data_IF_687972462668
#
_entry.id   IF_687972462668
#
_cell.length_a   1.000
_cell.length_b   1.000
_cell.length_c   1.000
_cell.angle_alpha   90.00
_cell.angle_beta   90.00
_cell.angle_gamma   90.00
#
_symmetry.space_group_name_H-M   'P 1'
#
loop_
_entity.id
_entity.type
_entity.pdbx_description
1 polymer ?
#
# COMPACT_ATOMS: atom_id res chain seq x y z
N UNK A 1 33.12 -6.94 19.06
CA UNK A 1 32.63 -5.86 19.32
C UNK A 1 31.76 -4.94 18.12
N UNK A 2 30.63 -5.17 17.89
CA UNK A 2 30.05 -4.41 17.32
C UNK A 2 30.12 -3.07 16.91
N UNK A 3 30.20 -1.88 15.30
CA UNK A 3 30.70 -0.81 15.68
C UNK A 3 29.58 0.07 16.55
N UNK A 4 29.98 1.09 16.85
CA UNK A 4 29.33 2.14 17.56
C UNK A 4 29.03 3.27 16.45
N UNK A 5 27.51 3.51 16.89
CA UNK A 5 27.26 5.05 15.54
C UNK A 5 26.99 5.82 16.70
N UNK A 6 27.32 7.23 16.65
CA UNK A 6 27.04 8.05 17.92
C UNK A 6 26.38 9.39 16.41
N UNK A 7 25.02 9.85 17.20
CA UNK A 7 24.87 11.08 16.32
C UNK A 7 24.87 12.57 16.97
N UNK A 8 24.78 13.00 16.04
CA UNK A 8 24.92 14.65 16.42
C UNK A 8 24.17 15.13 17.42
N UNK A 9 24.42 16.37 18.06
CA UNK A 9 24.09 17.11 18.65
C UNK A 9 22.89 17.25 18.50
N UNK A 10 21.34 16.72 18.95
CA UNK A 10 20.03 17.54 18.70
C UNK A 10 19.11 16.40 17.96
N UNK A 11 20.37 15.45 17.11
CA UNK A 11 19.58 14.58 16.16
C UNK A 11 19.39 13.13 17.03
N UNK A 12 18.25 12.30 16.59
CA UNK A 12 18.34 10.71 16.88
C UNK A 12 16.34 11.16 17.69
N UNK A 13 15.73 12.38 17.71
CA UNK A 13 14.38 12.41 18.50
C UNK A 13 13.54 11.64 17.92
N UNK A 14 13.53 11.32 16.62
CA UNK A 14 12.69 10.70 15.48
C UNK A 14 12.71 8.63 16.47
N UNK A 15 14.04 8.36 16.59
CA UNK A 15 14.58 7.04 17.08
C UNK A 15 13.87 7.26 18.90
N UNK A 16 13.57 8.31 19.42
CA UNK A 16 13.60 8.11 20.84
C UNK A 16 12.14 8.33 20.53
N UNK A 17 10.94 8.83 19.74
CA UNK A 17 9.86 8.58 19.31
C UNK A 17 9.41 7.66 18.96
N UNK A 18 10.62 6.62 18.59
CA UNK A 18 10.01 4.90 18.05
C UNK A 18 10.29 4.54 16.50
N UNK A 19 10.63 6.10 15.54
CA UNK A 19 10.84 5.85 14.12
C UNK A 19 12.61 4.84 14.17
N UNK A 20 12.26 4.59 13.04
CA UNK A 20 13.32 3.24 12.68
C UNK A 20 14.62 3.84 11.77
N UNK A 21 14.36 5.06 11.18
CA UNK A 21 15.15 5.39 10.51
C UNK A 21 16.22 6.84 10.98
N UNK A 22 17.81 6.53 10.49
CA UNK A 22 18.76 7.02 11.09
C UNK A 22 19.23 7.36 9.55
N UNK A 23 19.65 8.87 8.73
CA UNK A 23 20.03 9.51 7.91
C UNK A 23 21.59 10.01 7.92
N UNK A 24 22.38 10.11 7.62
CA UNK A 24 23.71 9.81 6.59
C UNK A 24 23.82 11.20 7.43
N UNK A 25 22.73 12.12 6.95
CA UNK A 25 23.69 13.86 7.87
C UNK A 25 23.09 13.55 9.19
N UNK A 26 22.85 13.06 10.23
CA UNK A 26 22.43 12.65 11.41
C UNK A 26 23.98 12.01 12.14
N UNK A 27 24.65 11.29 11.55
CA UNK A 27 25.71 11.18 12.21
C UNK A 27 26.74 11.77 12.52
N UNK A 28 27.50 11.91 13.37
CA UNK A 28 28.75 12.52 13.62
C UNK A 28 29.83 11.68 13.41
N UNK A 29 30.21 10.04 14.31
CA UNK A 29 31.39 9.34 14.45
C UNK A 29 30.46 8.19 14.19
N UNK A 30 31.94 7.43 13.64
CA UNK A 30 31.79 5.77 13.94
C UNK A 30 32.71 4.91 14.46
N UNK A 31 32.93 4.50 15.84
CA UNK A 31 34.12 3.95 16.35
C UNK A 31 33.68 2.06 15.46
N UNK A 32 34.94 2.00 15.59
CA UNK A 32 34.98 0.31 15.01
C UNK A 32 34.45 0.27 13.62
N UNK A 33 35.52 -1.65 13.34
CA UNK A 33 34.83 -2.23 11.28
C UNK A 33 33.25 -2.40 11.67
N UNK A 34 32.87 -1.94 10.37
CA UNK A 34 31.62 -2.80 10.21
C UNK A 34 31.78 -3.25 8.70
N UNK A 35 30.75 -4.29 8.18
CA UNK A 35 30.48 -3.84 6.65
C UNK A 35 28.95 -3.89 6.40
N UNK A 36 28.75 -3.37 5.43
CA UNK A 36 27.39 -2.78 5.09
C UNK A 36 26.35 -4.42 5.33
N UNK A 37 25.50 -3.55 5.86
CA UNK A 37 24.64 -5.15 6.36
C UNK A 37 24.79 -5.53 7.53
N UNK A 38 25.68 -5.59 8.52
CA UNK A 38 26.14 -5.76 9.76
C UNK A 38 25.42 -4.96 10.74
N UNK A 39 25.36 -5.28 12.09
CA UNK A 39 24.37 -4.27 13.11
C UNK A 39 25.00 -3.62 13.59
N UNK A 40 25.02 -2.55 13.82
CA UNK A 40 25.64 -1.75 14.63
C UNK A 40 24.82 -1.28 15.83
N UNK A 41 25.25 -1.05 16.85
CA UNK A 41 25.09 0.00 18.15
C UNK A 41 24.69 1.58 18.09
N UNK A 42 23.81 1.64 18.14
CA UNK A 42 23.48 3.27 18.42
C UNK A 42 23.39 4.02 19.26
N UNK A 43 24.32 5.00 19.67
CA UNK A 43 24.04 6.26 20.13
C UNK A 43 23.79 7.33 20.39
N UNK A 44 23.33 8.27 21.51
CA UNK A 44 23.06 9.51 20.98
C UNK A 44 24.45 10.42 21.49
N UNK A 45 24.30 11.58 20.94
CA UNK A 45 25.46 12.68 21.24
C UNK A 45 26.30 12.37 22.71
N UNK A 46 25.38 12.22 23.71
CA UNK A 46 25.80 11.89 24.58
C UNK A 46 26.69 11.01 25.78
N UNK A 47 26.71 9.56 24.44
CA UNK A 47 26.58 8.33 24.52
C UNK A 47 26.19 7.61 25.37
N UNK A 48 24.51 7.99 25.12
CA UNK A 48 23.39 6.80 25.69
C UNK A 48 23.35 6.12 24.25
N UNK A 49 23.17 4.78 25.06
CA UNK A 49 22.52 3.89 24.00
C UNK A 49 21.24 3.78 24.16
N UNK A 50 20.97 3.77 22.45
CA UNK A 50 19.56 3.80 21.91
C UNK A 50 18.92 3.24 20.99
N UNK A 51 19.78 1.64 20.90
CA UNK A 51 19.69 0.22 20.45
C UNK A 51 20.34 -0.26 18.96
N UNK A 52 19.94 -0.92 18.41
CA UNK A 52 20.78 -1.56 17.51
C UNK A 52 20.17 -1.69 15.85
N UNK A 53 20.76 -1.58 15.13
CA UNK A 53 20.30 -1.43 13.55
C UNK A 53 21.11 -1.91 12.75
N UNK A 54 21.05 -2.18 11.54
CA UNK A 54 21.62 -2.96 10.24
C UNK A 54 21.93 -1.16 9.61
N UNK A 55 23.23 -1.11 9.60
CA UNK A 55 23.92 -0.32 8.41
C UNK A 55 24.44 -0.11 7.67
N UNK A 56 24.14 0.55 6.60
CA UNK A 56 24.54 0.67 5.09
C UNK A 56 24.98 2.34 4.49
N UNK A 57 26.20 1.81 4.04
CA UNK A 57 26.92 3.40 3.36
C UNK A 57 26.46 3.74 2.37
N UNK A 58 25.96 2.92 1.24
CA UNK A 58 24.94 2.89 0.06
C UNK A 58 23.97 4.02 0.42
N UNK A 59 23.07 3.65 1.21
CA UNK A 59 21.67 4.12 1.20
C UNK A 59 21.75 5.86 2.27
N UNK A 60 21.07 6.76 1.78
CA UNK A 60 20.84 7.98 2.41
C UNK A 60 20.37 7.67 3.86
N UNK A 61 19.01 6.54 4.01
CA UNK A 61 18.74 5.56 5.23
C UNK A 61 19.94 5.30 5.74
N UNK A 62 20.86 5.61 6.75
CA UNK A 62 22.36 4.87 7.03
C UNK A 62 21.95 3.66 8.03
N UNK A 63 21.36 3.93 8.67
CA UNK A 63 20.83 2.86 9.82
C UNK A 63 19.31 2.78 9.81
N UNK A 64 19.07 1.52 9.56
CA UNK A 64 17.59 0.77 9.75
C UNK A 64 17.40 0.23 11.35
N UNK A 65 16.89 1.02 12.57
CA UNK A 65 16.84 0.15 13.76
C UNK A 65 15.99 -0.90 13.50
N UNK A 66 16.72 -1.90 14.19
CA UNK A 66 15.82 -3.24 14.55
C UNK A 66 15.30 -3.46 15.93
N UNK A 67 16.07 -2.80 16.83
CA UNK A 67 14.97 -2.71 18.65
C UNK A 67 16.21 -1.52 19.10
N UNK A 68 15.22 -0.95 20.12
CA UNK A 68 15.51 0.13 20.94
C UNK A 68 16.01 -0.31 21.97
N UNK A 69 16.21 -1.31 22.64
CA UNK A 69 16.95 -2.35 23.44
C UNK A 69 18.44 -2.47 23.36
N UNK A 70 19.55 -1.86 23.57
CA UNK A 70 21.04 -1.62 23.52
C UNK A 70 21.39 -3.29 23.73
N UNK A 71 21.21 -3.69 24.46
CA UNK A 71 21.20 -5.51 24.68
C UNK A 71 20.52 -6.51 24.03
N UNK A 72 19.50 -6.21 23.60
CA UNK A 72 18.96 -7.22 22.59
C UNK A 72 20.02 -7.57 21.61
N UNK A 73 19.91 -9.25 21.49
CA UNK A 73 20.39 -9.32 20.55
C UNK A 73 19.33 -9.96 19.39
N UNK A 74 20.20 -9.57 18.20
CA UNK A 74 19.37 -9.62 16.57
C UNK A 74 19.83 -11.24 16.23
N UNK A 75 19.71 -12.15 16.93
CA UNK A 75 19.49 -13.01 16.52
C UNK A 75 18.15 -14.15 15.70
N UNK A 76 18.16 -15.42 15.26
CA UNK A 76 17.12 -16.71 14.98
C UNK A 76 16.03 -16.18 15.53
N UNK A 77 16.24 -16.08 16.95
CA UNK A 77 15.28 -16.26 18.02
C UNK A 77 14.08 -14.82 18.30
N UNK A 78 15.15 -13.63 18.16
CA UNK A 78 14.55 -12.51 17.70
C UNK A 78 13.80 -12.48 16.01
N UNK A 79 14.44 -12.39 15.18
CA UNK A 79 13.54 -12.56 13.77
C UNK A 79 12.26 -13.60 14.39
N UNK A 80 12.10 -15.17 14.69
CA UNK A 80 11.27 -15.68 14.66
C UNK A 80 10.30 -15.05 15.27
N UNK A 81 10.53 -14.03 16.56
CA UNK A 81 9.20 -13.54 17.60
C UNK A 81 8.76 -12.34 16.77
N UNK A 82 9.48 -11.60 15.34
CA UNK A 82 8.92 -10.39 15.28
C UNK A 82 8.06 -11.14 14.26
N UNK A 83 8.33 -11.76 13.20
CA UNK A 83 7.47 -12.63 12.23
C UNK A 83 5.95 -13.33 13.29
N UNK A 84 5.97 -13.93 13.96
CA UNK A 84 5.31 -14.29 15.08
C UNK A 84 4.04 -13.37 15.13
N UNK A 85 4.99 -12.46 16.00
CA UNK A 85 4.08 -11.14 16.24
C UNK A 85 3.38 -10.55 14.96
N UNK A 86 3.84 -10.14 13.57
CA UNK A 86 3.39 -9.81 12.47
C UNK A 86 1.89 -10.73 12.84
N UNK A 87 2.33 -11.85 12.39
CA UNK A 87 1.08 -12.94 12.31
C UNK A 87 0.01 -12.96 12.69
N UNK A 88 0.40 -13.25 14.25
CA UNK A 88 -0.66 -12.89 15.27
C UNK A 88 -1.68 -11.87 15.33
N UNK A 89 -0.83 -10.11 15.17
CA UNK A 89 -1.45 -8.59 14.99
C UNK A 89 -2.46 -9.20 13.32
N UNK A 90 -2.30 -10.05 12.45
CA UNK A 90 -3.03 -9.87 11.01
C UNK A 90 -4.26 -10.62 11.72
N UNK A 91 -4.08 -12.11 11.94
CA UNK A 91 -5.25 -12.81 13.12
C UNK A 91 -6.17 -12.22 13.44
N UNK A 92 -5.98 -10.99 14.16
CA UNK A 92 -6.81 -10.51 14.81
C UNK A 92 -6.97 -9.06 14.52
N UNK A 93 -6.55 -8.93 13.22
CA UNK A 93 -7.03 -7.74 12.53
C UNK A 93 -7.48 -7.40 11.19
N UNK A 94 -7.40 -8.28 10.56
CA UNK A 94 -8.33 -8.83 9.22
C UNK A 94 -8.35 -10.20 8.86
N UNK A 95 -8.82 -10.53 7.56
CA UNK A 95 -9.30 -11.71 7.22
C UNK A 95 -7.76 -11.77 6.42
N UNK A 96 -7.45 -13.03 6.66
CA UNK A 96 -5.94 -13.58 6.69
C UNK A 96 -6.17 -14.42 5.52
N UNK A 97 -7.08 -14.80 4.50
CA UNK A 97 -6.52 -15.72 3.38
C UNK A 97 -5.91 -14.62 2.02
N UNK A 98 -6.22 -13.62 2.10
CA UNK A 98 -5.08 -12.86 1.45
C UNK A 98 -5.11 -11.81 2.10
N UNK A 99 -3.39 -11.00 2.67
CA UNK A 99 -3.42 -9.90 3.02
C UNK A 99 -1.58 -9.92 3.27
N UNK A 100 -1.13 -8.55 3.49
CA UNK A 100 -0.07 -8.32 4.13
C UNK A 100 0.52 -9.13 5.43
N UNK A 101 1.29 -9.60 5.75
CA UNK A 101 1.80 -10.53 6.92
C UNK A 101 3.24 -9.14 6.97
N UNK A 102 3.70 -9.29 6.79
CA UNK A 102 5.00 -8.33 6.91
C UNK A 102 5.18 -6.51 5.91
N UNK A 103 4.81 -5.90 7.03
CA UNK A 103 5.03 -4.36 5.71
C UNK A 103 6.48 -3.75 6.75
N UNK A 104 7.13 -4.16 6.18
CA UNK A 104 8.73 -3.36 6.96
C UNK A 104 8.44 -2.91 8.43
N UNK A 105 8.98 -1.74 8.31
CA UNK A 105 9.03 -0.84 9.80
C UNK A 105 8.21 -0.54 10.50
N UNK A 106 6.60 -0.65 10.32
CA UNK A 106 5.64 -0.95 11.02
C UNK A 106 5.53 -2.61 11.60
N UNK A 107 6.17 -3.74 10.90
CA UNK A 107 5.93 -4.94 12.10
C UNK A 107 7.84 -4.89 12.79
N UNK A 108 8.36 -3.59 12.71
CA UNK A 108 10.00 -3.97 13.04
C UNK A 108 10.70 -4.87 12.22
N UNK A 109 10.58 -5.09 10.78
CA UNK A 109 11.49 -5.41 9.79
C UNK A 109 11.69 -4.55 8.53
N UNK A 110 12.55 -3.63 9.27
CA UNK A 110 13.01 -2.80 8.06
C UNK A 110 13.08 -2.65 6.82
N UNK A 111 12.41 -2.64 5.99
CA UNK A 111 12.44 -3.04 4.05
C UNK A 111 12.44 -4.42 3.83
N UNK A 112 11.14 -5.31 4.78
CA UNK A 112 10.90 -6.32 4.47
C UNK A 112 9.42 -5.76 4.28
N UNK A 113 8.72 -6.82 3.01
CA UNK A 113 7.39 -6.88 3.03
C UNK A 113 6.80 -8.05 2.47
N UNK A 114 5.74 -9.01 2.69
CA UNK A 114 5.63 -10.23 2.89
C UNK A 114 4.36 -10.36 2.45
N UNK A 115 3.61 -10.60 1.69
CA UNK A 115 2.34 -10.75 0.97
C UNK A 115 2.02 -12.25 1.15
N UNK A 116 0.71 -12.55 1.42
CA UNK A 116 -0.19 -14.28 1.23
C UNK A 116 -0.98 -13.53 0.17
N UNK A 117 -1.11 -14.68 -0.68
CA UNK A 117 -2.12 -14.56 -1.48
C UNK A 117 -2.69 -16.61 -1.52
N UNK A 118 -3.73 -16.34 -0.49
CA UNK A 118 -3.90 -17.76 -0.50
C UNK A 118 -2.87 -18.75 0.29
N UNK A 119 -2.69 -19.80 -0.20
CA UNK A 119 -1.51 -20.55 -0.36
C UNK A 119 0.18 -19.99 -0.64
N UNK A 120 0.14 -18.90 -1.14
CA UNK A 120 1.39 -18.33 -2.10
C UNK A 120 2.17 -17.30 -1.15
N UNK A 121 3.18 -16.99 -0.56
CA UNK A 121 3.78 -15.67 -0.53
C UNK A 121 4.22 -15.17 -1.00
N UNK A 122 4.27 -14.22 -1.25
CA UNK A 122 5.17 -12.90 -2.32
C UNK A 122 6.02 -11.76 -1.71
N UNK A 123 7.43 -11.97 -1.58
CA UNK A 123 8.59 -11.42 -0.96
C UNK A 123 8.72 -10.09 -1.71
N UNK A 124 9.04 -9.15 -1.11
CA UNK A 124 9.95 -7.83 -1.46
C UNK A 124 10.87 -7.63 -0.07
N UNK A 125 12.41 -7.39 -0.56
CA UNK A 125 12.97 -7.04 0.04
C UNK A 125 13.58 -6.09 -0.68
N UNK A 126 13.93 -4.67 0.30
CA UNK A 126 14.27 -3.28 -0.35
C UNK A 126 15.28 -2.97 0.69
N UNK A 127 15.87 -3.20 1.47
CA UNK A 127 16.99 -3.80 2.61
C UNK A 127 17.93 -4.17 2.63
N UNK A 128 19.32 -4.04 2.46
CA UNK A 128 20.65 -4.27 2.76
C UNK A 128 21.08 -5.66 3.54
N UNK A 129 20.48 -4.83 5.06
CA UNK A 129 20.58 -6.02 6.20
C UNK A 129 19.93 -7.25 6.45
N UNK A 130 18.77 -6.39 5.81
CA UNK A 130 17.30 -7.66 5.51
C UNK A 130 17.52 -8.45 4.57
N UNK A 131 18.35 -8.37 3.73
CA UNK A 131 18.72 -9.01 2.65
C UNK A 131 19.33 -10.88 2.98
N UNK A 132 20.48 -10.29 3.83
CA UNK A 132 20.52 -11.78 4.84
C UNK A 132 19.35 -12.57 5.31
N UNK A 133 18.59 -12.01 5.51
CA UNK A 133 18.11 -12.73 6.59
C UNK A 133 16.59 -13.45 6.00
N UNK A 134 16.41 -12.78 4.90
CA UNK A 134 15.16 -13.12 3.83
C UNK A 134 14.62 -14.68 3.84
N UNK A 135 15.66 -15.62 3.39
CA UNK A 135 15.04 -16.87 3.47
C UNK A 135 15.24 -17.52 4.50
N UNK A 136 15.82 -17.21 6.14
CA UNK A 136 15.07 -17.58 6.98
C UNK A 136 14.07 -16.88 7.91
N UNK A 137 13.68 -15.84 7.84
CA UNK A 137 12.60 -15.11 7.38
C UNK A 137 11.19 -15.89 6.94
N UNK A 138 11.54 -16.34 5.85
CA UNK A 138 10.44 -17.13 4.80
C UNK A 138 10.18 -18.09 5.32
N UNK A 139 11.12 -19.16 6.13
CA UNK A 139 11.15 -20.53 7.00
C UNK A 139 10.31 -20.18 7.90
N UNK A 140 10.74 -19.36 8.59
CA UNK A 140 9.68 -19.34 9.89
C UNK A 140 8.38 -18.38 9.81
N UNK A 141 8.17 -18.14 8.82
CA UNK A 141 6.87 -17.87 8.54
C UNK A 141 5.94 -19.04 8.27
N UNK A 142 6.86 -19.53 7.24
CA UNK A 142 6.04 -20.99 6.71
C UNK A 142 5.88 -22.07 8.11
N UNK A 143 6.43 -22.35 9.04
CA UNK A 143 6.63 -23.06 10.03
C UNK A 143 5.74 -22.55 11.17
N UNK A 144 5.50 -21.06 11.35
CA UNK A 144 4.02 -20.53 11.88
C UNK A 144 2.95 -20.48 11.51
N UNK A 145 2.74 -20.64 9.83
CA UNK A 145 1.17 -20.57 9.03
C UNK A 145 1.15 -22.47 9.10
N UNK A 146 1.92 -23.10 8.97
CA UNK A 146 1.74 -24.53 9.34
C UNK A 146 0.93 -24.71 10.45
N UNK A 147 1.80 -23.67 11.66
CA UNK A 147 1.10 -24.30 12.96
C UNK A 147 -0.63 -24.01 13.16
N UNK A 148 -0.89 -22.97 12.34
CA UNK A 148 -2.36 -22.19 11.90
C UNK A 148 -2.97 -23.17 10.88
N UNK A 149 -2.05 -25.26 10.47
CA UNK A 149 -2.64 -25.37 9.42
C UNK A 149 -2.71 -24.79 8.35
N UNK A 150 -2.29 -23.81 7.60
CA UNK A 150 -1.55 -23.13 6.35
C UNK A 150 -0.62 -23.34 6.00
N UNK A 151 -0.99 -24.66 4.34
CA UNK A 151 0.26 -25.09 3.50
C UNK A 151 0.72 -23.71 2.88
N UNK A 152 2.02 -23.52 3.05
CA UNK A 152 2.51 -22.46 1.79
C UNK A 152 2.56 -23.64 0.66
N UNK A 153 2.07 -23.47 -0.69
CA UNK A 153 2.77 -23.65 -1.94
C UNK A 153 3.61 -23.43 -2.38
N UNK A 154 4.20 -22.38 -2.42
CA UNK A 154 5.14 -21.71 -3.26
C UNK A 154 5.49 -20.10 -2.77
N UNK A 155 6.74 -19.90 -2.78
CA UNK A 155 7.11 -18.21 -2.68
C UNK A 155 7.92 -17.51 -3.91
N UNK A 156 7.64 -16.63 -4.20
CA UNK A 156 7.92 -15.85 -5.18
C UNK A 156 8.42 -14.35 -4.74
N UNK A 157 9.52 -13.86 -4.83
CA UNK A 157 10.54 -12.83 -4.89
C UNK A 157 9.85 -11.51 -6.10
N UNK A 158 9.61 -10.49 -5.23
CA UNK A 158 9.29 -9.06 -6.03
C UNK A 158 10.09 -8.07 -5.90
N UNK A 159 11.72 -8.21 -5.45
CA UNK A 159 12.48 -6.90 -4.89
C UNK A 159 13.17 -7.16 -6.26
N UNK A 160 12.51 -6.19 -7.02
CA UNK A 160 12.58 -5.44 -8.72
C UNK A 160 12.57 -3.68 -8.22
N UNK A 161 11.70 -3.38 -7.57
CA UNK A 161 11.47 -2.03 -7.21
C UNK A 161 12.71 -1.07 -7.54
N UNK A 162 12.59 0.07 -7.81
CA UNK A 162 13.93 0.97 -7.91
C UNK A 162 14.54 1.63 -6.68
N UNK A 163 13.84 1.27 -5.49
CA UNK A 163 14.33 1.60 -4.30
C UNK A 163 15.20 0.68 -4.14
N UNK A 164 15.59 -0.30 -4.08
CA UNK A 164 16.20 -1.17 -3.61
C UNK A 164 18.18 -0.92 -4.80
N UNK A 165 17.75 -0.05 -5.37
CA UNK A 165 19.03 -0.14 -6.02
C UNK A 165 19.88 1.01 -5.56
N UNK A 166 18.98 1.58 -4.75
CA UNK A 166 19.20 3.27 -3.49
C UNK A 166 20.07 2.21 -2.36
N UNK A 167 19.97 1.08 -2.52
CA UNK A 167 20.69 0.46 -1.17
C UNK A 167 21.79 -0.59 -1.57
N UNK A 168 22.06 -0.37 -2.98
CA UNK A 168 23.40 -0.76 -3.91
C UNK A 168 23.08 -2.67 -3.73
N UNK A 169 21.69 -2.97 -3.72
CA UNK A 169 21.26 -4.14 -4.31
C UNK A 169 20.72 -4.70 -5.54
N UNK A 170 21.04 -5.39 -6.27
CA UNK A 170 20.71 -5.71 -7.71
C UNK A 170 18.92 -5.64 -7.69
N UNK A 171 18.58 -5.70 -8.74
CA UNK A 171 17.18 -6.13 -8.70
C UNK A 171 16.87 -8.12 -8.43
N UNK A 172 16.04 -8.68 -7.88
CA UNK A 172 15.19 -9.88 -8.25
C UNK A 172 14.33 -9.89 -8.54
N UNK A 173 14.01 -10.99 -8.95
CA UNK A 173 12.64 -11.33 -9.52
C UNK A 173 12.69 -13.24 -9.87
N UNK A 174 11.85 -14.12 -8.57
CA UNK A 174 11.46 -15.39 -9.25
C UNK A 174 11.46 -16.34 -8.29
N UNK A 175 11.13 -17.19 -7.94
CA UNK A 175 10.81 -18.28 -7.42
C UNK A 175 12.12 -18.45 -6.28
N UNK A 176 11.49 -18.64 -5.07
CA UNK A 176 12.31 -18.71 -3.65
C UNK A 176 11.61 -20.56 -3.61
N UNK A 177 12.61 -21.22 -3.40
CA UNK A 177 12.52 -22.89 -3.94
C UNK A 177 11.52 -23.38 -5.25
N UNK A 178 10.67 -24.15 -4.99
CA UNK A 178 10.28 -24.90 -6.42
C UNK A 178 9.70 -24.04 -7.49
N UNK A 179 9.69 -24.32 -8.05
CA UNK A 179 8.41 -23.33 -9.87
C UNK A 179 7.20 -23.37 -9.52
N UNK A 180 6.01 -22.58 -9.29
CA UNK A 180 4.61 -22.86 -9.34
C UNK A 180 3.80 -22.50 -9.99
N UNK A 181 2.68 -22.52 -10.25
CA UNK A 181 1.60 -21.63 -10.81
C UNK A 181 1.28 -20.32 -10.33
N UNK A 182 2.00 -18.52 -10.93
CA UNK A 182 1.97 -17.50 -10.43
C UNK A 182 0.87 -17.00 -10.55
N UNK A 183 -0.13 -17.67 -11.24
CA UNK A 183 -1.33 -17.18 -11.32
C UNK A 183 -2.86 -17.71 -10.08
N UNK A 184 -2.63 -17.24 -9.23
CA UNK A 184 -3.53 -17.78 -7.56
C UNK A 184 -4.69 -16.99 -7.90
N UNK A 185 -5.63 -17.44 -7.65
CA UNK A 185 -7.33 -16.94 -7.01
C UNK A 185 -7.31 -16.50 -5.88
N UNK A 186 -8.03 -15.55 -5.67
CA UNK A 186 -8.13 -15.15 -4.35
C UNK A 186 -9.53 -14.60 -4.39
N UNK A 187 -10.47 -14.86 -3.29
CA UNK A 187 -11.49 -14.21 -2.43
C UNK A 187 -11.41 -13.10 -1.49
N UNK A 188 -11.42 -11.92 -2.44
CA UNK A 188 -11.81 -10.50 -1.38
C UNK A 188 -13.01 -10.27 -1.42
N UNK A 189 -13.99 -9.95 -0.09
CA UNK A 189 -15.40 -9.50 -0.26
C UNK A 189 -16.18 -9.79 -0.99
N UNK A 190 -15.95 -11.70 -1.49
CA UNK A 190 -16.90 -11.73 -1.75
C UNK A 190 -16.86 -12.15 -3.31
N UNK A 191 -15.45 -11.29 -3.63
CA UNK A 191 -15.48 -11.43 -4.98
C UNK A 191 -14.32 -11.88 -5.59
N UNK A 192 -14.10 -12.96 -6.48
CA UNK A 192 -12.95 -13.75 -7.03
C UNK A 192 -11.59 -12.68 -7.48
N UNK A 193 -10.84 -12.96 -7.53
CA UNK A 193 -9.73 -12.50 -8.17
C UNK A 193 -8.86 -13.31 -8.93
N UNK A 194 -8.20 -13.19 -10.14
CA UNK A 194 -7.06 -14.26 -10.91
C UNK A 194 -5.99 -13.03 -10.58
N UNK A 195 -5.25 -13.34 -9.60
CA UNK A 195 -4.03 -12.58 -9.37
C UNK A 195 -2.42 -13.47 -10.03
N UNK A 196 -1.82 -12.32 -10.80
CA UNK A 196 -0.55 -12.77 -11.21
C UNK A 196 0.64 -12.48 -10.29
N UNK A 197 1.29 -12.88 -9.57
CA UNK A 197 2.07 -12.66 -8.59
C UNK A 197 3.47 -12.55 -9.28
N UNK A 198 3.85 -12.57 -10.48
CA UNK A 198 5.17 -12.93 -11.38
C UNK A 198 4.77 -11.26 -12.03
N UNK A 199 4.10 -11.03 -12.60
CA UNK A 199 3.61 -9.95 -13.43
C UNK A 199 2.52 -8.92 -13.23
N UNK A 200 2.11 -8.89 -12.39
CA UNK A 200 1.08 -8.08 -11.32
C UNK A 200 1.65 -6.40 -10.97
N UNK A 201 1.23 -5.77 -11.01
CA UNK A 201 1.42 -4.33 -10.08
C UNK A 201 1.73 -4.73 -8.44
N UNK A 202 2.75 -4.20 -8.36
CA UNK A 202 3.68 -4.42 -7.17
C UNK A 202 3.93 -6.00 -6.85
N UNK A 203 3.07 -6.64 -5.79
CA UNK A 203 3.54 -7.84 -5.24
C UNK A 203 2.24 -8.98 -6.09
N UNK A 204 1.09 -8.36 -6.53
CA UNK A 204 0.47 -8.98 -7.85
C UNK A 204 -1.37 -8.04 -7.49
N UNK A 205 -1.36 -7.53 -5.86
CA UNK A 205 -2.38 -7.10 -6.07
C UNK A 205 -1.88 -5.77 -5.21
N UNK A 206 -3.70 -4.95 -4.65
CA UNK A 206 -3.71 -3.83 -3.88
C UNK A 206 -4.37 -4.34 -2.74
N UNK A 207 -3.56 -5.19 -1.96
CA UNK A 207 -4.37 -5.35 -0.86
C UNK A 207 -4.63 -4.26 0.08
N UNK A 208 -3.96 -3.29 0.22
CA UNK A 208 -4.40 -1.78 1.73
C UNK A 208 -5.27 -1.72 1.09
N UNK A 209 -6.65 -1.36 -0.11
CA UNK A 209 -7.87 -1.27 -0.72
C UNK A 209 -8.96 -2.33 -0.02
N UNK A 210 -8.37 -3.26 0.82
CA UNK A 210 -9.37 -4.12 0.90
C UNK A 210 -10.88 -3.74 1.18
N UNK A 211 -10.86 -2.91 2.40
CA UNK A 211 -11.84 -2.78 3.34
C UNK A 211 -12.35 -1.22 2.78
N UNK A 212 -11.54 -0.70 1.87
CA UNK A 212 -12.10 0.73 1.16
C UNK A 212 -13.03 0.36 -0.01
N UNK A 213 -12.81 -0.74 -0.77
CA UNK A 213 -13.66 -1.38 -1.44
C UNK A 213 -14.84 -2.42 -0.90
N UNK A 214 -14.94 -3.07 0.51
CA UNK A 214 -15.72 -3.42 1.03
C UNK A 214 -17.03 -2.22 1.34
N UNK A 215 -16.63 -0.77 1.80
CA UNK A 215 -17.49 0.43 2.34
C UNK A 215 -18.22 0.30 0.94
N UNK A 216 -17.22 0.22 -0.39
CA UNK A 216 -18.82 0.73 -1.27
C UNK A 216 -19.90 0.01 -1.98
N UNK A 217 -19.52 -1.50 -1.12
CA UNK A 217 -20.47 -2.68 -1.51
C UNK A 217 -22.05 -1.82 -0.82
N UNK A 218 -22.07 -0.98 0.30
CA UNK A 218 -23.24 -0.84 1.23
C UNK A 218 -23.67 0.57 0.19
N UNK A 219 -22.96 1.39 -0.63
CA UNK A 219 -23.89 2.15 -1.65
C UNK A 219 -23.92 1.97 -3.18
N UNK A 220 -23.57 0.90 -3.18
CA UNK A 220 -23.42 0.64 -5.04
C UNK A 220 -25.21 -0.09 -5.04
N UNK A 221 -25.74 -1.15 -4.43
CA UNK A 221 -26.97 -1.76 -4.73
C UNK A 221 -27.98 -1.12 -5.70
N UNK A 222 -28.28 -0.98 -6.57
CA UNK A 222 -29.50 -0.55 -7.33
C UNK A 222 -28.79 0.81 -8.24
N UNK A 223 -27.45 0.47 -7.86
CA UNK A 223 -26.98 2.12 -8.88
C UNK A 223 -26.05 1.85 -9.90
N UNK A 224 -26.43 3.10 -10.78
CA UNK A 224 -25.27 3.23 -11.90
C UNK A 224 -23.60 3.53 -11.56
N UNK A 225 -22.81 2.79 -11.20
CA UNK A 225 -21.13 3.29 -11.22
C UNK A 225 -20.51 3.46 -12.61
N UNK A 226 -19.47 4.58 -12.10
CA UNK A 226 -18.81 4.76 -12.51
C UNK A 226 -17.02 4.65 -11.76
N UNK A 227 -16.23 3.86 -12.55
CA UNK A 227 -15.43 3.31 -11.85
C UNK A 227 -14.03 4.08 -12.20
N UNK A 228 -13.15 4.91 -11.88
CA UNK A 228 -11.94 5.66 -12.42
C UNK A 228 -10.73 4.95 -12.25
N UNK A 229 -9.85 4.77 -13.44
CA UNK A 229 -8.60 3.89 -12.90
C UNK A 229 -8.93 2.60 -12.24
N UNK A 230 -9.29 1.79 -12.61
CA UNK A 230 -10.22 0.50 -12.34
C UNK A 230 -9.34 -0.56 -11.69
N UNK A 231 -8.06 -0.70 -12.52
CA UNK A 231 -7.00 -1.31 -12.25
C UNK A 231 -7.75 -2.66 -13.20
N UNK A 232 -7.88 -3.83 -12.20
CA UNK A 232 -8.33 -5.34 -12.87
C UNK A 232 -9.50 -5.36 -12.49
N UNK A 233 -10.24 -3.98 -11.92
CA UNK A 233 -12.00 -4.21 -11.84
C UNK A 233 -12.28 -4.02 -10.60
N UNK A 234 -11.49 -3.90 -9.79
CA UNK A 234 -11.65 -4.35 -8.10
C UNK A 234 -12.29 -3.43 -7.19
N UNK A 235 -12.95 -2.14 -7.63
CA UNK A 235 -13.90 -1.14 -7.02
C UNK A 235 -14.57 -1.65 -7.85
N UNK A 236 -15.04 -1.85 -9.09
CA UNK A 236 -16.27 -1.99 -10.30
C UNK A 236 -16.63 -3.50 -9.95
N UNK A 237 -16.12 -4.63 -9.42
CA UNK A 237 -16.43 -5.59 -9.33
C UNK A 237 -17.17 -5.78 -7.70
N UNK A 238 -16.47 -5.38 -6.92
CA UNK A 238 -17.31 -4.82 -5.53
C UNK A 238 -18.66 -4.32 -5.52
N UNK A 239 -18.90 -3.21 -6.80
CA UNK A 239 -20.49 -2.39 -6.75
C UNK A 239 -20.90 -3.48 -7.54
N UNK A 240 -20.49 -4.76 -8.51
CA UNK A 240 -21.18 -5.29 -9.10
C UNK A 240 -21.82 -6.52 -8.28
N UNK A 241 -20.71 -7.05 -7.29
CA UNK A 241 -21.28 -8.16 -6.59
C UNK A 241 -22.39 -7.31 -5.05
N UNK A 242 -22.41 -6.13 -5.27
CA UNK A 242 -23.32 -5.71 -4.16
C UNK A 242 -24.73 -5.73 -4.88
N UNK A 243 -24.83 -5.51 -6.36
CA UNK A 243 -26.25 -5.50 -6.87
C UNK A 243 -26.43 -4.20 -7.17
N UNK A 244 -25.22 -3.51 -8.00
CA UNK A 244 -25.42 -2.50 -8.71
C UNK A 244 -26.05 -2.67 -10.04
N UNK A 245 -26.71 -1.99 -10.61
CA UNK A 245 -27.47 -2.01 -11.68
C UNK A 245 -27.09 -1.75 -12.72
N UNK A 246 -25.53 -0.99 -12.58
CA UNK A 246 -24.62 -1.17 -14.21
C UNK A 246 -23.76 -0.29 -13.43
N UNK A 247 -22.67 -0.87 -14.01
CA UNK A 247 -20.80 -0.08 -13.89
C UNK A 247 -20.05 -0.36 -14.97
N UNK A 248 -19.51 0.61 -15.12
CA UNK A 248 -18.79 1.35 -16.17
C UNK A 248 -17.15 0.86 -14.82
N UNK A 249 -15.95 0.22 -16.32
CA UNK A 249 -14.84 0.69 -14.84
C UNK A 249 -13.89 1.04 -16.27
N UNK A 250 -13.27 2.36 -16.21
CA UNK A 250 -12.13 2.69 -16.72
C UNK A 250 -10.61 2.75 -16.21
N UNK A 251 -9.59 2.49 -17.34
CA UNK A 251 -8.17 2.40 -16.90
C UNK A 251 -8.08 2.59 -18.48
N UNK A 252 -6.56 3.26 -18.52
CA UNK A 252 -5.40 3.49 -19.81
C UNK A 252 -5.17 2.03 -20.06
N UNK A 253 -5.05 0.93 -19.26
CA UNK A 253 -4.13 0.24 -19.84
C UNK A 253 -5.12 -1.35 -20.00
N UNK A 254 -4.63 -1.06 -21.82
CA UNK A 254 -5.63 -2.47 -22.16
C UNK A 254 -5.21 -4.13 -21.21
N UNK A 255 -4.17 -3.96 -20.52
CA UNK A 255 -3.57 -5.52 -20.25
C UNK A 255 -5.17 -5.32 -18.76
N UNK A 256 -4.98 -4.30 -17.94
CA UNK A 256 -5.65 -3.86 -16.63
C UNK A 256 -7.30 -4.70 -17.27
N UNK A 257 -7.47 -3.83 -18.77
CA UNK A 257 -8.90 -3.73 -18.94
C UNK A 257 -9.29 -5.42 -18.82
N UNK A 258 -8.40 -6.07 -19.79
CA UNK A 258 -8.59 -7.47 -19.98
C UNK A 258 -8.84 -8.22 -18.83
N UNK A 259 -7.79 -7.98 -18.01
CA UNK A 259 -7.65 -8.86 -16.52
C UNK A 259 -9.31 -8.47 -15.70
N UNK A 260 -9.73 -7.08 -15.82
CA UNK A 260 -11.20 -6.73 -15.45
C UNK A 260 -12.26 -7.73 -15.83
N UNK A 261 -12.13 -7.34 -17.06
CA UNK A 261 -13.11 -8.43 -18.08
C UNK A 261 -13.09 -10.01 -17.49
N UNK A 262 -11.56 -10.22 -17.81
CA UNK A 262 -11.39 -11.70 -16.89
C UNK A 262 -12.40 -12.10 -15.60
N UNK A 263 -11.94 -11.12 -14.40
CA UNK A 263 -12.47 -10.95 -13.58
C UNK A 263 -14.42 -11.04 -13.57
N UNK A 264 -14.88 -9.87 -14.02
CA UNK A 264 -15.98 -10.02 -14.70
C UNK A 264 -16.59 -11.00 -14.88
N UNK A 265 -15.65 -12.14 -15.71
CA UNK A 265 -16.60 -13.54 -15.87
C UNK A 265 -16.28 -14.58 -14.75
N UNK A 266 -15.57 -13.91 -14.14
CA UNK A 266 -15.37 -15.57 -12.98
C UNK A 266 -16.08 -15.15 -11.85
N UNK A 267 -16.40 -14.41 -12.05
CA UNK A 267 -17.58 -13.87 -11.16
C UNK A 267 -19.26 -13.51 -11.16
N UNK A 268 -19.29 -14.06 -12.56
CA UNK A 268 -20.06 -13.75 -13.36
C UNK A 268 -21.05 -12.61 -13.51
N UNK A 269 -21.05 -11.52 -13.49
CA UNK A 269 -20.92 -10.30 -13.34
C UNK A 269 -20.63 -9.50 -15.01
N UNK A 270 -20.12 -10.25 -15.89
CA UNK A 270 -20.11 -9.59 -17.06
C UNK A 270 -21.22 -9.32 -17.66
N UNK A 271 -22.46 -9.02 -17.80
CA UNK A 271 -24.07 -8.76 -18.10
C UNK A 271 -24.15 -7.25 -17.20
N UNK A 272 -23.56 -6.76 -16.12
CA UNK A 272 -23.50 -6.05 -15.21
C UNK A 272 -22.63 -4.71 -15.20
N UNK A 273 -20.97 -5.59 -15.44
CA UNK A 273 -19.72 -4.90 -14.78
C UNK A 273 -19.04 -4.54 -16.41
N UNK A 274 -18.72 -3.52 -16.95
CA UNK A 274 -18.35 -3.06 -18.22
C UNK A 274 -17.03 -2.60 -17.95
N UNK A 275 -16.06 -3.03 -19.05
CA UNK A 275 -14.50 -2.37 -18.52
C UNK A 275 -14.68 -1.83 -20.01
N UNK A 276 -13.60 -0.27 -19.94
CA UNK A 276 -13.25 -0.03 -21.22
C UNK A 276 -11.90 0.80 -21.49
N UNK A 277 -11.01 0.71 -22.43
CA UNK A 277 -9.80 1.35 -21.97
C UNK A 277 -10.32 2.71 -22.64
N UNK A 278 -9.72 3.79 -21.36
CA UNK A 278 -9.73 4.91 -22.13
C UNK A 278 -8.83 6.16 -20.85
N UNK A 279 -8.32 7.12 -21.11
CA UNK A 279 -7.14 8.05 -20.15
C UNK A 279 -8.55 8.88 -19.55
N UNK A 280 -8.44 8.87 -18.58
CA UNK A 280 -10.21 9.35 -17.51
C UNK A 280 -9.56 10.61 -17.52
N UNK A 281 -8.86 11.01 -17.58
CA UNK A 281 -8.90 12.62 -17.78
C UNK A 281 -9.33 13.18 -19.34
N UNK A 282 -9.13 12.56 -19.70
CA UNK A 282 -10.11 12.78 -21.33
C UNK A 282 -11.46 12.45 -21.55
N UNK A 283 -11.56 11.02 -20.61
CA UNK A 283 -12.64 10.49 -20.91
C UNK A 283 -14.10 11.70 -19.82
N UNK A 284 -13.76 11.59 -19.11
CA UNK A 284 -14.64 12.27 -18.07
C UNK A 284 -15.28 13.64 -18.26
N UNK A 285 -14.60 14.27 -19.25
CA UNK A 285 -14.83 15.57 -19.97
C UNK A 285 -15.96 15.39 -21.02
N UNK A 286 -15.79 14.27 -21.70
CA UNK A 286 -16.76 13.63 -22.77
C UNK A 286 -18.13 13.24 -22.30
N UNK A 287 -18.05 12.75 -21.04
CA UNK A 287 -18.69 12.03 -20.47
C UNK A 287 -19.98 12.81 -19.96
N UNK A 288 -19.54 14.38 -19.36
CA UNK A 288 -19.97 15.49 -19.26
C UNK A 288 -20.76 15.82 -20.51
N UNK A 289 -20.19 16.47 -21.39
CA UNK A 289 -20.78 16.59 -22.46
C UNK A 289 -22.03 15.96 -23.15
N UNK A 290 -21.58 14.66 -22.78
CA UNK A 290 -22.90 14.05 -23.51
C UNK A 290 -23.87 13.19 -22.78
N UNK A 291 -23.77 14.59 -21.11
CA UNK A 291 -25.09 14.65 -20.50
C UNK A 291 -24.74 13.10 -18.97
N UNK A 292 -24.11 12.27 -19.35
CA UNK A 292 -23.95 11.46 -18.36
C UNK A 292 -24.22 11.49 -17.22
N UNK A 293 -24.72 10.56 -16.37
CA UNK A 293 -24.73 10.77 -14.61
C UNK A 293 -24.77 9.61 -14.17
N UNK A 294 -24.04 9.35 -13.23
CA UNK A 294 -23.92 8.19 -12.66
C UNK A 294 -23.75 8.42 -10.77
N UNK A 295 -24.67 7.43 -10.24
CA UNK A 295 -25.20 7.31 -8.61
C UNK A 295 -24.04 7.71 -7.24
N UNK A 296 -22.98 6.87 -8.58
CA UNK A 296 -21.94 6.66 -7.63
C UNK A 296 -20.41 6.85 -8.78
N UNK A 297 -19.51 7.75 -8.17
CA UNK A 297 -18.33 7.91 -9.15
C UNK A 297 -17.32 7.27 -8.23
N UNK A 298 -16.33 6.44 -8.62
CA UNK A 298 -15.27 6.56 -7.70
C UNK A 298 -13.89 6.94 -8.57
N UNK A 299 -13.05 7.60 -7.79
CA UNK A 299 -11.66 8.09 -8.66
C UNK A 299 -10.31 7.65 -7.35
N UNK A 300 -10.19 6.18 -7.70
CA UNK A 300 -8.40 5.82 -7.49
C UNK A 300 -7.21 6.24 -8.09
N UNK A 301 -6.76 7.45 -8.14
CA UNK A 301 -5.74 7.92 -9.52
C UNK A 301 -4.51 7.20 -9.10
N UNK A 302 -3.88 7.16 -9.79
CA UNK A 302 -2.19 6.51 -9.31
C UNK A 302 -1.84 8.15 -8.44
N UNK A 303 -0.72 8.06 -7.57
CA UNK A 303 0.08 8.67 -6.87
C UNK A 303 0.10 9.76 -8.12
N UNK A 304 -0.41 10.76 -8.07
CA UNK A 304 0.19 12.34 -8.58
C UNK A 304 1.45 13.00 -7.86
N UNK A 305 2.03 12.87 -7.12
CA UNK A 305 3.17 13.08 -6.21
C UNK A 305 4.27 11.53 -5.76
N UNK A 306 5.49 11.78 -5.91
CA UNK A 306 6.49 10.77 -5.28
C UNK A 306 7.46 11.89 -4.52
N UNK A 307 7.25 13.15 -4.57
CA UNK A 307 8.73 13.88 -3.55
C UNK A 307 7.49 15.29 -2.81
N UNK A 308 8.34 15.71 -2.33
CA UNK A 308 7.89 17.22 -1.68
C UNK A 308 7.96 18.70 -2.85
N UNK A 309 8.71 18.31 -3.69
CA UNK A 309 8.91 18.98 -4.81
C UNK A 309 7.34 19.38 -5.53
N UNK A 310 6.92 17.87 -5.87
CA UNK A 310 5.65 17.98 -6.71
C UNK A 310 4.06 18.14 -6.37
N UNK A 311 4.43 17.99 -4.78
CA UNK A 311 3.41 18.25 -4.47
C UNK A 311 2.10 19.60 -4.98
N UNK A 312 3.01 20.49 -5.17
CA UNK A 312 1.88 21.56 -5.62
C UNK A 312 1.15 21.35 -7.55
N UNK A 313 1.93 20.27 -8.39
CA UNK A 313 1.35 19.76 -9.31
C UNK A 313 0.66 18.85 -9.10
N UNK A 314 0.47 17.92 -7.54
CA UNK A 314 -0.47 16.86 -7.13
C UNK A 314 -1.85 17.49 -7.18
N UNK A 315 -1.56 18.93 -6.34
CA UNK A 315 -2.53 18.94 -5.83
C UNK A 315 -3.78 19.73 -7.12
N UNK A 316 -3.04 20.27 -7.99
CA UNK A 316 -3.73 20.87 -9.30
C UNK A 316 -4.24 19.23 -10.07
N UNK A 317 -3.43 18.52 -10.00
CA UNK A 317 -4.23 16.78 -10.28
C UNK A 317 -5.41 16.80 -9.67
N UNK A 318 -5.02 16.43 -8.61
CA UNK A 318 -6.05 16.04 -7.73
C UNK A 318 -7.43 17.01 -7.61
N UNK A 319 -7.41 18.27 -7.92
CA UNK A 319 -7.99 19.07 -8.06
C UNK A 319 -9.00 19.25 -8.89
N UNK A 320 -8.62 19.04 -10.06
CA UNK A 320 -9.04 19.13 -11.79
C UNK A 320 -9.38 17.61 -11.62
N UNK A 321 -9.15 16.17 -11.10
CA UNK A 321 -10.41 14.32 -11.05
C UNK A 321 -11.01 14.95 -10.78
N UNK A 322 -11.16 15.56 -9.27
CA UNK A 322 -12.29 15.70 -8.64
C UNK A 322 -13.37 16.40 -8.96
N UNK A 323 -13.32 17.80 -9.43
CA UNK A 323 -14.03 18.48 -10.47
C UNK A 323 -14.96 17.99 -11.45
N UNK A 324 -13.93 17.10 -12.37
CA UNK A 324 -14.27 16.22 -13.45
C UNK A 324 -15.26 15.21 -12.93
N UNK A 325 -14.94 14.46 -11.99
CA UNK A 325 -16.17 13.51 -11.11
C UNK A 325 -17.08 14.04 -10.34
N UNK A 326 -16.92 15.76 -9.81
CA UNK A 326 -17.99 16.00 -9.00
C UNK A 326 -18.78 16.33 -10.29
N UNK A 327 -18.69 16.65 -11.49
CA UNK A 327 -20.38 16.78 -12.49
C UNK A 327 -20.99 15.57 -13.22
N UNK A 328 -20.18 14.24 -12.88
CA UNK A 328 -20.74 12.94 -13.44
C UNK A 328 -21.83 13.00 -11.99
N UNK A 329 -21.50 13.22 -11.00
CA UNK A 329 -22.57 12.94 -10.03
C UNK A 329 -23.79 13.22 -9.87
N UNK A 330 -24.98 12.28 -10.01
CA UNK A 330 -26.40 12.84 -9.70
C UNK A 330 -26.53 13.44 -8.53
N UNK A 331 -27.34 14.44 -8.26
CA UNK A 331 -27.68 15.14 -6.96
C UNK A 331 -28.35 14.05 -6.08
N UNK A 332 -27.74 13.79 -4.50
CA UNK A 332 -28.04 12.82 -4.10
C UNK A 332 -26.94 11.74 -4.04
N UNK A 333 -26.10 11.88 -5.24
CA UNK A 333 -25.12 10.53 -5.57
C UNK A 333 -24.01 10.98 -4.78
N UNK A 334 -22.57 9.46 -4.92
CA UNK A 334 -21.67 9.35 -4.06
C UNK A 334 -20.43 9.78 -5.28
N UNK A 335 -19.75 10.46 -4.07
CA UNK A 335 -18.09 10.72 -4.56
C UNK A 335 -17.56 9.73 -3.69
N UNK A 336 -16.94 8.58 -4.10
CA UNK A 336 -15.85 8.30 -3.24
C UNK A 336 -14.08 9.01 -4.26
N UNK A 337 -12.98 8.92 -3.54
CA UNK A 337 -11.95 9.88 -4.15
C UNK A 337 -10.71 9.20 -3.02
N UNK A 338 -9.81 8.90 -3.65
CA UNK A 338 -8.88 8.61 -2.62
C UNK A 338 -7.02 9.65 -2.93
N UNK A 339 -6.53 9.18 -2.10
CA UNK A 339 -4.67 9.07 -2.83
C UNK A 339 -4.27 8.63 -2.26
N UNK A 340 -3.29 7.72 -2.65
CA UNK A 340 -2.08 6.73 -2.29
C UNK A 340 -1.19 7.51 -1.73
N UNK A 341 -1.04 8.63 -2.17
CA UNK A 341 0.61 9.04 -1.94
C UNK A 341 0.62 10.28 -0.34
N UNK A 342 2.15 10.09 0.36
CA UNK A 342 2.28 10.03 1.51
C UNK A 342 2.64 11.92 1.46
N UNK A 343 2.56 11.97 0.48
CA UNK A 343 2.73 13.71 0.65
C UNK A 343 1.63 14.60 -0.07
N UNK A 344 0.95 13.60 -0.19
CA UNK A 344 -0.48 14.37 -0.25
C UNK A 344 -1.44 14.00 1.35
N UNK A 345 -1.20 15.24 2.31
CA UNK A 345 -1.75 14.59 3.76
C UNK A 345 -3.35 15.04 3.67
N UNK A 346 -3.97 14.26 4.41
CA UNK A 346 -5.44 14.34 4.72
C UNK A 346 -6.18 15.45 4.55
N UNK A 347 -5.39 16.62 5.45
CA UNK A 347 -5.64 17.68 4.84
C UNK A 347 -5.79 18.53 4.17
N UNK A 348 -4.53 18.05 3.39
CA UNK A 348 -4.32 18.48 1.60
C UNK A 348 -5.44 17.94 1.08
N UNK A 349 -5.79 17.06 1.37
CA UNK A 349 -6.73 16.11 0.35
C UNK A 349 -7.82 16.66 0.28
N UNK A 350 -8.50 16.84 1.65
CA UNK A 350 -9.65 17.42 2.35
C UNK A 350 -10.32 18.97 1.87
N UNK A 351 -8.28 20.18 1.95
CA UNK A 351 -8.82 21.17 1.05
C UNK A 351 -9.43 21.04 -0.34
N UNK A 352 -7.67 20.16 -0.99
CA UNK A 352 -8.48 20.20 -2.79
C UNK A 352 -9.96 19.98 -2.52
N UNK A 353 -10.63 18.55 -2.39
CA UNK A 353 -11.92 18.09 -2.85
C UNK A 353 -13.04 19.31 -2.54
N UNK A 354 -12.40 19.87 -1.34
CA UNK A 354 -13.52 21.25 -1.22
C UNK A 354 -13.53 21.62 -1.94
N UNK A 355 -12.09 22.65 -2.15
CA UNK A 355 -11.76 23.18 -3.65
C UNK A 355 -12.86 22.78 -5.08
N UNK A 356 -12.91 22.15 -5.16
CA UNK A 356 -13.56 21.17 -6.38
C UNK A 356 -14.75 21.14 -6.18
N UNK A 357 -15.40 21.33 -5.09
CA UNK A 357 -16.77 21.15 -4.51
C UNK A 357 -16.81 22.21 -5.02
N UNK A 358 -16.41 23.42 -4.28
CA UNK A 358 -16.91 24.79 -4.51
C UNK A 358 -16.90 25.26 -6.13
N UNK A 359 -15.43 24.81 -6.95
CA UNK A 359 -15.93 25.16 -8.34
C UNK A 359 -16.88 24.11 -9.33
N UNK A 360 -17.79 23.16 -8.70
CA UNK A 360 -18.86 22.87 -9.25
C UNK A 360 -20.50 22.83 -8.56
N UNK A 361 -20.34 23.84 -7.99
CA UNK A 361 -21.44 24.65 -7.38
C UNK A 361 -22.31 23.04 -6.51
N UNK A 362 -21.15 22.34 -5.92
CA UNK A 362 -21.53 21.40 -5.45
C UNK A 362 -21.64 21.59 -3.64
N UNK A 363 -22.17 20.56 -2.55
CA UNK A 363 -21.92 20.60 -1.53
C UNK A 363 -21.89 18.98 -1.11
N UNK A 364 -20.58 18.75 -0.04
CA UNK A 364 -20.12 17.46 0.12
C UNK A 364 -20.77 17.10 1.58
N UNK A 365 -21.63 16.32 1.97
CA UNK A 365 -21.48 15.44 3.39
C UNK A 365 -20.49 14.34 3.42
N UNK A 366 -19.69 14.64 4.51
CA UNK A 366 -18.51 13.14 4.34
C UNK A 366 -19.56 12.08 4.89
N UNK A 367 -19.48 10.77 4.55
CA UNK A 367 -19.92 9.71 4.40
C UNK A 367 -18.92 9.23 5.37
N UNK A 368 -18.04 8.95 4.86
CA UNK A 368 -17.13 8.15 5.37
C UNK A 368 -14.85 8.46 5.02
N UNK A 369 -14.41 8.54 6.10
CA UNK A 369 -12.94 8.10 5.98
C UNK A 369 -12.73 7.40 6.18
N UNK A 370 -11.56 6.56 5.76
CA UNK A 370 -10.63 5.65 5.88
C UNK A 370 -8.96 5.78 5.85
N UNK A 371 -8.42 4.75 5.87
CA UNK A 371 -6.77 4.69 5.00
C UNK A 371 -6.53 3.31 4.70
N UNK A 372 -5.47 2.83 5.17
CA UNK A 372 -5.28 1.79 4.38
C UNK A 372 -5.76 0.78 5.21
N UNK A 373 -5.66 -0.61 4.81
CA UNK A 373 -5.97 -1.99 5.33
C UNK A 373 -5.44 -2.00 6.47
N UNK A 374 -5.91 -2.55 7.74
CA UNK A 374 -5.32 -2.75 9.09
C UNK A 374 -3.79 -3.64 8.57
N UNK A 375 -4.20 -4.29 8.02
CA UNK A 375 -2.70 -5.43 7.10
C UNK A 375 -1.30 -4.71 6.58
N UNK A 376 -1.68 -3.38 6.67
CA UNK A 376 -0.66 -2.76 5.90
C UNK A 376 -0.59 -1.34 7.48
N UNK A 377 -0.02 -1.84 8.93
CA UNK A 377 -0.40 -0.91 10.00
C UNK A 377 0.33 0.52 9.78
N UNK A 378 -0.18 1.83 10.12
CA UNK A 378 -0.07 3.04 10.51
C UNK A 378 0.91 2.87 11.56
N UNK A 379 2.33 3.29 11.29
CA UNK A 379 3.10 3.18 12.69
C UNK A 379 3.07 4.92 13.21
N UNK A 380 2.63 5.37 14.40
CA UNK A 380 2.58 6.40 14.64
C UNK A 380 4.07 7.09 14.97
N UNK A 381 5.09 6.32 14.97
CA UNK A 381 6.17 6.94 15.15
C UNK A 381 7.05 6.86 13.98
N UNK A 382 6.15 6.43 12.58
CA UNK A 382 7.16 6.72 11.26
C UNK A 382 5.94 7.50 9.99
N UNK A 383 6.22 8.63 10.15
CA UNK A 383 4.88 9.29 9.32
C UNK A 383 4.97 8.44 7.87
N UNK A 384 5.72 7.92 7.43
CA UNK A 384 6.37 7.31 5.93
C UNK A 384 5.01 6.02 5.76
N UNK A 385 4.77 5.24 6.69
CA UNK A 385 3.53 3.87 7.17
C UNK A 385 2.42 4.79 6.57
N UNK A 386 2.37 6.16 6.73
CA UNK A 386 0.76 6.28 6.57
C UNK A 386 0.52 7.52 5.22
N UNK A 387 0.45 6.39 4.16
CA UNK A 387 0.08 6.76 2.92
C UNK A 387 -1.05 7.00 1.89
N UNK A 388 -2.06 6.02 2.24
CA UNK A 388 -3.45 5.83 1.79
C UNK A 388 -4.73 6.73 2.60
N UNK A 389 -5.23 7.37 2.53
CA UNK A 389 -6.72 8.28 2.74
C UNK A 389 -8.05 8.01 1.19
N UNK A 390 -8.89 7.88 1.71
CA UNK A 390 -9.99 7.20 1.31
C UNK A 390 -11.46 8.03 1.84
N UNK A 391 -12.10 8.72 0.82
CA UNK A 391 -13.79 9.42 1.11
C UNK A 391 -14.51 9.19 0.48
N UNK A 392 -15.59 9.35 1.45
CA UNK A 392 -17.01 8.97 0.62
C UNK A 392 -17.54 10.27 1.04
N UNK A 393 -18.49 10.69 0.00
CA UNK A 393 -19.02 11.67 0.23
C UNK A 393 -20.28 11.68 -0.30
N UNK A 394 -21.40 12.00 0.28
CA UNK A 394 -22.67 12.22 -0.47
C UNK A 394 -23.18 13.49 -1.05
N UNK A 395 -23.02 13.87 -2.57
CA UNK A 395 -23.19 15.05 -3.32
C UNK A 395 -24.26 15.47 -3.47
N UNK A 396 -24.25 16.85 -3.12
CA UNK A 396 -25.80 17.98 -2.95
C UNK A 396 -25.24 18.95 -3.89
N UNK A 397 -26.64 19.05 -4.69
CA UNK A 397 -26.53 20.21 -5.67
C UNK A 397 -26.68 21.59 -4.88
N UNK A 398 -26.01 22.68 -5.25
CA UNK A 398 -26.01 23.92 -4.55
C UNK A 398 -27.16 24.44 -5.52
N UNK A 399 -28.58 24.59 -4.67
CA UNK A 399 -29.77 25.16 -4.91
C UNK A 399 -29.57 26.92 -4.60
#
# INVERSE_FOLDING_TARGET
>A
MSAIVTLKKGEGRTIKAGGAWIFDNEIDTIAGRFKNGEVVTVHDFDGYPMGKGFINQNSKIRIRMMTRKPDQEIDEAFLKMRVKNAWEYRKTTVDTSSCRIIFGEADFLPGLVIDKYEDVLVVECLALGMEQFKEIIVNFLKEILAEDGIKIRGVYERSDANERTKEGLSKVKGFIGDAFDTNVEIVENGVHYMVDVANGQKTGFFLDQKYNRLAMQRICKGKKVLDCFTHMGTFALNAGIAGAADVTGLDISEYAVSQAEANARLNHLENTVHFRQANVLDELPKLAQAGEKYDVVILDPPAFTKSREATKNAIKGYREINMKGLKLVKDGGYLATCSCSHFMTQDLLAKTVKEAAKATHKRLRQVEFRTQAPDHPILWAADESYYLKFYIFQVVDER
#
